data_IF_293495427663
#
_entry.id   IF_293495427663
#
_cell.length_a   1.000
_cell.length_b   1.000
_cell.length_c   1.000
_cell.angle_alpha   90.00
_cell.angle_beta   90.00
_cell.angle_gamma   90.00
#
_symmetry.space_group_name_H-M   'P 1'
#
loop_
_entity.id
_entity.type
_entity.pdbx_description
1 polymer ?
#
# COMPACT_ATOMS: atom_id res chain seq x y z
N UNK A 1 -9.35 -16.16 11.88
CA UNK A 1 -8.57 -15.82 12.19
C UNK A 1 -7.21 -15.51 11.12
N UNK A 2 -6.45 -14.32 11.51
CA UNK A 2 -5.21 -14.17 10.21
C UNK A 2 -3.96 -14.80 11.52
N UNK A 3 -3.08 -15.03 10.46
CA UNK A 3 -1.25 -15.18 10.83
C UNK A 3 -1.17 -14.40 10.03
N UNK A 4 -0.02 -13.56 10.65
CA UNK A 4 1.18 -12.51 10.04
C UNK A 4 2.46 -13.54 10.25
N UNK A 5 2.83 -12.57 8.93
CA UNK A 5 4.63 -13.84 8.64
C UNK A 5 5.36 -12.48 8.03
N UNK A 6 6.48 -12.74 7.82
CA UNK A 6 7.40 -11.69 7.11
C UNK A 6 7.23 -12.28 5.85
N UNK A 7 6.51 -10.86 5.03
CA UNK A 7 6.79 -10.39 4.15
C UNK A 7 7.62 -10.86 2.87
N UNK A 8 9.32 -10.42 3.43
CA UNK A 8 10.57 -10.63 2.83
C UNK A 8 10.50 -12.25 1.98
N UNK A 9 10.04 -13.29 3.42
CA UNK A 9 10.51 -14.54 3.02
C UNK A 9 9.03 -15.44 2.15
N UNK A 10 8.65 -15.61 1.28
CA UNK A 10 8.06 -15.83 0.60
C UNK A 10 7.96 -17.39 1.13
N UNK A 11 9.24 -18.33 1.95
CA UNK A 11 8.88 -19.99 2.45
C UNK A 11 7.84 -19.48 3.85
N UNK A 12 8.27 -18.17 4.82
CA UNK A 12 7.37 -18.07 5.74
C UNK A 12 5.91 -18.23 5.44
N UNK A 13 5.14 -17.81 4.46
CA UNK A 13 3.48 -17.75 3.72
C UNK A 13 3.42 -19.85 3.66
N UNK A 14 4.57 -20.53 3.08
CA UNK A 14 4.28 -21.58 2.80
C UNK A 14 3.92 -22.73 4.16
N UNK A 15 4.83 -21.90 4.77
CA UNK A 15 5.37 -22.59 6.45
C UNK A 15 3.90 -22.30 6.87
N UNK A 16 3.01 -21.21 6.98
CA UNK A 16 1.65 -20.73 7.71
C UNK A 16 0.72 -21.36 7.14
N UNK A 17 0.81 -21.73 5.81
CA UNK A 17 -0.73 -22.71 6.08
C UNK A 17 -1.18 -23.99 6.34
N UNK A 18 -2.50 -23.63 6.68
CA UNK A 18 -3.36 -24.66 6.71
C UNK A 18 -4.47 -25.00 6.28
N UNK A 19 -4.70 -26.34 6.42
CA UNK A 19 -6.05 -26.89 5.86
C UNK A 19 -7.23 -25.69 5.78
N UNK A 20 -7.75 -25.21 6.48
CA UNK A 20 -8.81 -24.24 6.39
C UNK A 20 -8.12 -22.50 6.04
N UNK A 21 -7.06 -22.49 5.26
CA UNK A 21 -6.35 -21.10 5.33
C UNK A 21 -7.48 -21.04 3.48
N UNK A 22 -7.40 -19.48 3.60
CA UNK A 22 -8.51 -19.70 2.15
C UNK A 22 -8.26 -18.41 1.45
N UNK A 23 -7.21 -17.65 1.89
CA UNK A 23 -6.45 -16.66 0.77
C UNK A 23 -5.34 -16.09 1.61
N UNK A 24 -4.23 -15.99 0.77
CA UNK A 24 -3.25 -14.87 0.95
C UNK A 24 -3.48 -13.52 0.17
N UNK A 25 -3.56 -12.65 1.79
CA UNK A 25 -3.44 -11.12 1.47
C UNK A 25 -2.19 -10.46 1.96
N UNK A 26 -1.68 -9.64 1.02
CA UNK A 26 -0.32 -8.74 1.16
C UNK A 26 -0.65 -7.36 0.40
N UNK A 27 0.38 -6.54 0.89
CA UNK A 27 0.72 -4.77 0.47
C UNK A 27 1.82 -5.36 -1.12
N UNK A 28 1.83 -4.65 -2.21
CA UNK A 28 2.51 -4.65 -2.81
C UNK A 28 4.25 -3.83 -2.66
N UNK A 29 3.95 -2.84 -1.92
CA UNK A 29 4.22 -2.21 -1.10
C UNK A 29 3.77 -1.57 0.33
N UNK A 30 4.98 -2.29 1.11
CA UNK A 30 4.29 -1.68 2.11
C UNK A 30 4.11 -0.50 3.21
N UNK A 31 3.11 -0.46 3.82
CA UNK A 31 3.13 1.21 4.28
C UNK A 31 2.97 1.01 5.87
N UNK A 32 3.90 1.75 6.94
CA UNK A 32 4.84 2.14 6.45
C UNK A 32 6.08 1.76 6.34
N UNK A 33 6.16 0.22 6.24
CA UNK A 33 7.59 -0.57 5.94
C UNK A 33 8.34 -0.45 4.47
N UNK A 34 7.19 0.03 3.72
CA UNK A 34 8.25 0.33 2.09
C UNK A 34 8.98 -1.29 1.94
N UNK A 35 8.45 -2.48 2.88
CA UNK A 35 8.90 -3.63 2.50
C UNK A 35 7.99 -4.10 0.97
N UNK A 36 8.91 -4.34 -0.35
CA UNK A 36 8.30 -4.77 -1.80
C UNK A 36 8.57 -6.39 -1.29
N UNK A 37 7.09 -6.67 -1.83
CA UNK A 37 6.66 -7.85 -2.03
C UNK A 37 7.27 -8.83 -3.11
N UNK A 38 7.74 -10.12 -3.19
CA UNK A 38 7.82 -10.47 -4.39
C UNK A 38 6.57 -11.43 -4.65
N UNK A 39 5.60 -10.88 -5.36
CA UNK A 39 4.60 -10.91 -6.08
C UNK A 39 4.49 -12.22 -6.51
N UNK A 40 5.14 -12.74 -7.31
CA UNK A 40 5.54 -13.82 -8.01
C UNK A 40 5.24 -15.45 -6.98
N UNK A 41 6.54 -15.03 -6.61
CA UNK A 41 6.78 -15.93 -5.57
C UNK A 41 5.89 -16.54 -4.52
N UNK A 42 5.14 -15.26 -3.69
CA UNK A 42 3.95 -15.74 -3.17
C UNK A 42 3.02 -16.43 -3.72
N UNK A 43 2.33 -16.10 -5.13
CA UNK A 43 1.49 -16.33 -5.80
C UNK A 43 1.66 -18.03 -6.34
N UNK A 44 3.13 -18.16 -6.70
CA UNK A 44 3.07 -19.79 -6.43
C UNK A 44 3.20 -20.50 -5.37
N UNK A 45 3.36 -20.24 -3.86
CA UNK A 45 3.11 -20.38 -3.06
C UNK A 45 1.71 -20.62 -2.49
N UNK A 46 0.70 -19.32 -2.82
CA UNK A 46 -0.57 -19.56 -2.74
C UNK A 46 -1.23 -20.79 -3.45
N UNK A 47 -1.14 -20.55 -5.08
CA UNK A 47 -1.68 -21.44 -5.54
C UNK A 47 -1.49 -23.05 -5.58
N UNK A 48 0.23 -23.40 -5.34
CA UNK A 48 0.78 -24.71 -4.89
C UNK A 48 -0.38 -25.21 -3.52
N UNK A 49 -1.38 -24.22 -2.23
CA UNK A 49 -1.94 -24.41 -2.03
C UNK A 49 -4.02 -24.45 -1.88
N UNK A 50 -3.94 -24.13 -3.50
CA UNK A 50 -5.52 -23.78 -4.23
C UNK A 50 -5.51 -22.39 -2.89
N UNK A 51 -5.41 -21.40 -2.66
CA UNK A 51 -5.76 -20.23 -2.21
C UNK A 51 -5.55 -18.83 -3.11
N UNK A 52 -6.07 -18.35 -3.17
CA UNK A 52 -5.48 -16.90 -3.93
C UNK A 52 -4.82 -16.19 -3.33
N UNK A 53 -4.32 -15.24 -4.38
CA UNK A 53 -3.50 -14.35 -3.82
C UNK A 53 -4.16 -12.91 -4.08
N UNK A 54 -4.59 -12.22 -2.76
CA UNK A 54 -4.64 -10.77 -2.76
C UNK A 54 -4.07 -9.98 -2.15
N UNK A 55 -3.78 -8.94 -3.60
CA UNK A 55 -2.89 -7.82 -3.31
C UNK A 55 -3.54 -6.37 -2.83
N UNK A 56 -3.24 -5.75 -2.08
CA UNK A 56 -3.17 -4.41 -2.23
C UNK A 56 -2.26 -3.55 -2.79
N UNK A 57 -2.44 -2.73 -3.61
CA UNK A 57 -1.89 -2.21 -4.85
C UNK A 57 -1.90 -0.92 -4.52
N UNK A 58 -2.24 -0.33 -3.44
CA UNK A 58 -2.84 1.13 -3.07
C UNK A 58 -1.30 2.07 -3.44
N UNK A 59 -0.47 1.42 -3.20
CA UNK A 59 0.63 2.10 -3.16
C UNK A 59 1.31 2.66 -3.94
N UNK A 60 1.78 1.68 -4.79
CA UNK A 60 2.12 1.64 -6.40
C UNK A 60 1.36 2.21 -7.32
N UNK A 61 0.10 1.97 -6.78
CA UNK A 61 -1.20 2.29 -8.12
C UNK A 61 -1.23 1.25 -9.45
N UNK A 62 -2.03 1.36 -10.10
CA UNK A 62 -2.35 0.30 -11.54
C UNK A 62 -0.87 1.04 -12.59
N UNK A 63 -0.69 2.01 -12.26
CA UNK A 63 0.27 2.73 -13.21
C UNK A 63 1.69 2.24 -12.66
N UNK A 64 2.61 2.20 -11.65
CA UNK A 64 3.27 1.62 -10.88
C UNK A 64 3.65 0.19 -11.12
N UNK A 65 3.00 -0.77 -10.38
CA UNK A 65 2.64 -2.46 -10.61
C UNK A 65 1.50 -2.93 -11.03
N UNK A 66 1.18 -3.64 -11.91
CA UNK A 66 0.70 -4.54 -12.27
C UNK A 66 0.48 -6.09 -12.03
N UNK A 67 -0.25 -6.46 -10.60
CA UNK A 67 -0.26 -7.48 -9.81
C UNK A 67 -0.62 -8.77 -10.35
N UNK A 68 -1.87 -8.34 -11.01
CA UNK A 68 -2.20 -9.46 -11.90
C UNK A 68 -1.46 -10.39 -12.98
N UNK A 69 -0.68 -9.17 -13.78
CA UNK A 69 0.34 -9.72 -14.46
C UNK A 69 1.20 -10.80 -13.91
N UNK A 70 1.48 -10.18 -12.41
CA UNK A 70 2.68 -11.12 -11.80
C UNK A 70 1.97 -12.37 -11.23
N UNK A 71 1.04 -12.84 -11.19
CA UNK A 71 0.00 -14.04 -10.77
C UNK A 71 -1.09 -13.62 -9.30
N UNK A 72 -1.03 -12.32 -8.87
CA UNK A 72 -2.24 -11.98 -8.35
C UNK A 72 -3.75 -12.88 -8.81
N UNK A 73 -4.21 -12.99 -8.04
CA UNK A 73 -5.75 -13.26 -8.82
C UNK A 73 -6.87 -12.39 -8.24
N UNK A 74 -6.48 -11.60 -7.06
CA UNK A 74 -7.07 -10.17 -6.83
C UNK A 74 -6.33 -9.14 -6.46
N UNK A 75 -7.01 -8.19 -6.80
CA UNK A 75 -6.13 -6.60 -6.86
C UNK A 75 -7.38 -5.81 -6.23
N UNK A 76 -6.65 -4.86 -4.82
CA UNK A 76 -7.69 -4.22 -3.97
C UNK A 76 -6.76 -2.66 -3.97
N UNK A 77 -7.45 -1.80 -4.20
CA UNK A 77 -6.96 -0.28 -4.04
C UNK A 77 -7.94 0.37 -3.25
N UNK A 78 -7.50 0.94 -2.21
CA UNK A 78 -7.98 2.58 -1.41
C UNK A 78 -8.00 3.77 -2.77
N UNK A 79 -9.06 3.63 -3.20
CA UNK A 79 -8.70 4.86 -4.26
C UNK A 79 -8.93 5.98 -3.85
N UNK A 80 -9.05 6.21 -2.65
CA UNK A 80 -9.05 7.33 -1.72
C UNK A 80 -7.56 7.72 -1.81
N UNK A 81 -6.40 7.54 -2.08
CA UNK A 81 -5.09 7.65 -2.07
C UNK A 81 -4.91 8.11 -3.37
N UNK A 82 -3.64 7.09 -4.45
CA UNK A 82 -3.18 7.76 -5.30
C UNK A 82 -4.04 8.06 -6.22
N UNK A 83 -5.10 6.77 -6.82
CA UNK A 83 -6.23 7.15 -7.61
C UNK A 83 -7.20 8.36 -7.87
N UNK A 84 -7.62 8.62 -6.56
CA UNK A 84 -8.26 10.14 -6.67
C UNK A 84 -7.12 11.08 -6.46
N UNK A 85 -5.78 10.87 -5.80
CA UNK A 85 -5.30 12.03 -5.86
C UNK A 85 -4.94 13.65 -5.10
N UNK A 86 -6.33 13.35 -4.61
CA UNK A 86 -6.46 15.21 -3.74
C UNK A 86 -7.32 14.29 -2.36
N UNK A 87 -7.51 13.63 -2.18
CA UNK A 87 -7.70 13.53 -0.08
C UNK A 87 -8.92 13.92 -0.06
N UNK A 88 -10.21 14.03 -1.27
CA UNK A 88 -11.47 14.43 -1.60
C UNK A 88 -12.62 13.59 -1.20
N UNK A 89 -12.49 12.61 -1.56
CA UNK A 89 -13.34 11.53 -1.24
C UNK A 89 -12.84 10.35 -0.91
N UNK A 90 -13.50 9.35 -0.18
CA UNK A 90 -13.54 7.95 0.26
C UNK A 90 -13.82 6.96 -0.93
N UNK A 91 -12.99 5.91 -1.30
CA UNK A 91 -13.62 5.12 -2.61
C UNK A 91 -12.38 3.80 -2.23
N UNK A 92 -12.89 2.70 -2.47
CA UNK A 92 -12.30 1.44 -2.99
C UNK A 92 -12.76 0.71 -4.36
N UNK A 93 -12.07 0.04 -4.77
CA UNK A 93 -11.71 -0.51 -6.01
C UNK A 93 -11.11 -2.09 -5.73
N UNK A 94 -11.92 -3.23 -6.21
CA UNK A 94 -11.19 -4.18 -6.40
C UNK A 94 -11.23 -4.98 -7.70
N UNK A 95 -10.72 -5.21 -8.32
CA UNK A 95 -10.36 -6.35 -9.11
C UNK A 95 -9.84 -7.35 -9.43
N UNK A 96 -10.39 -8.47 -9.98
CA UNK A 96 -10.35 -10.12 -9.95
C UNK A 96 -9.58 -10.67 -11.29
N UNK A 97 -8.91 -11.50 -11.68
CA UNK A 97 -8.37 -11.60 -12.89
C UNK A 97 -9.03 -12.73 -13.53
N UNK A 98 -9.96 -13.39 -12.75
CA UNK A 98 -11.19 -13.78 -13.24
C UNK A 98 -10.98 -15.34 -13.77
N UNK A 99 -9.73 -16.00 -13.39
CA UNK A 99 -8.98 -17.20 -13.84
C UNK A 99 -8.99 -18.28 -13.05
N UNK A 100 -8.93 -17.77 -11.39
CA UNK A 100 -8.56 -18.91 -10.36
C UNK A 100 -9.85 -19.93 -10.50
N UNK A 101 -8.93 -20.94 -9.97
CA UNK A 101 -10.24 -22.66 -10.09
C UNK A 101 -11.44 -22.26 -8.70
N UNK A 102 -12.13 -21.34 -8.79
CA UNK A 102 -13.06 -21.79 -6.99
C UNK A 102 -13.32 -22.85 -7.06
N UNK A 103 -13.91 -23.66 -7.90
CA UNK A 103 -14.11 -25.17 -7.86
C UNK A 103 -12.98 -26.44 -7.63
N UNK A 104 -11.93 -25.90 -7.06
CA UNK A 104 -11.22 -26.69 -5.88
C UNK A 104 -11.31 -27.52 -4.76
N UNK A 105 -12.72 -27.39 -4.74
CA UNK A 105 -13.43 -27.48 -3.22
C UNK A 105 -13.53 -27.53 -1.82
N UNK A 106 -12.30 -26.21 -2.09
CA UNK A 106 -12.17 -24.69 -0.93
C UNK A 106 -13.28 -24.06 -0.51
N UNK A 107 -14.01 -23.48 -2.05
CA UNK A 107 -14.46 -22.46 -2.05
C UNK A 107 -16.11 -22.78 -1.67
N UNK A 108 -16.95 -23.23 -0.72
CA UNK A 108 -18.37 -23.54 -1.01
C UNK A 108 -18.88 -22.54 -1.11
N UNK A 109 -19.16 -21.56 -0.87
CA UNK A 109 -19.69 -20.36 -0.93
C UNK A 109 -19.38 -19.82 -2.59
N UNK A 110 -19.06 -20.45 -3.32
CA UNK A 110 -18.55 -20.27 -4.93
C UNK A 110 -19.62 -21.41 -5.67
N UNK A 111 -19.22 -21.84 -4.90
CA UNK A 111 -19.89 -23.47 -6.13
C UNK A 111 -21.08 -24.08 -5.35
N UNK A 112 -21.33 -23.85 -4.35
CA UNK A 112 -23.22 -24.17 -3.78
C UNK A 112 -23.92 -23.43 -4.02
N UNK A 113 -25.08 -24.08 -4.23
CA UNK A 113 -26.37 -22.65 -3.89
C UNK A 113 -26.63 -22.03 -2.92
N UNK A 114 -26.80 -20.94 -3.34
CA UNK A 114 -26.11 -19.77 -2.45
C UNK A 114 -28.19 -19.23 -2.02
N UNK A 115 -28.46 -19.90 -0.25
CA UNK A 115 -29.88 -19.32 -0.23
C UNK A 115 -30.32 -18.27 0.01
N UNK A 116 -29.20 -17.02 0.03
CA UNK A 116 -29.53 -16.02 -0.08
C UNK A 116 -29.61 -15.11 -1.58
N UNK A 117 -29.86 -15.96 -2.54
CA UNK A 117 -30.05 -15.70 -3.81
C UNK A 117 -30.87 -16.90 -4.73
N UNK A 118 -31.38 -17.51 -4.13
CA UNK A 118 -32.27 -18.00 -4.89
C UNK A 118 -31.39 -19.26 -5.70
N UNK A 119 -30.92 -19.92 -4.80
CA UNK A 119 -29.88 -21.09 -5.46
C UNK A 119 -29.39 -21.00 -5.96
N UNK A 120 -28.78 -19.52 -6.65
CA UNK A 120 -27.50 -19.45 -7.65
C UNK A 120 -26.33 -19.37 -7.06
N UNK A 121 -25.87 -20.55 -8.19
CA UNK A 121 -24.09 -20.70 -8.00
C UNK A 121 -23.35 -20.03 -8.71
N UNK A 122 -22.76 -19.34 -8.29
CA UNK A 122 -21.68 -18.20 -8.39
C UNK A 122 -20.44 -18.33 -9.48
N UNK A 123 -20.20 -19.03 -9.37
CA UNK A 123 -18.79 -19.70 -10.28
C UNK A 123 -19.68 -20.35 -11.26
N UNK A 124 -20.62 -21.37 -11.22
CA UNK A 124 -21.37 -21.66 -12.57
C UNK A 124 -22.12 -20.49 -13.24
N UNK A 125 -22.81 -18.96 -12.67
CA UNK A 125 -23.50 -18.49 -13.42
C UNK A 125 -22.65 -17.16 -13.90
N UNK A 126 -21.53 -17.10 -13.44
CA UNK A 126 -20.52 -15.45 -13.49
C UNK A 126 -19.49 -16.08 -13.90
N UNK A 127 -18.89 -17.13 -13.90
CA UNK A 127 -17.91 -17.50 -14.30
C UNK A 127 -16.52 -16.49 -13.63
N UNK A 128 -15.74 -16.12 -14.82
CA UNK A 128 -14.87 -14.90 -14.88
C UNK A 128 -15.20 -13.76 -13.60
N UNK A 129 -16.11 -13.21 -13.61
CA UNK A 129 -16.52 -12.45 -12.87
C UNK A 129 -17.55 -12.84 -11.62
N UNK A 130 -17.10 -13.92 -11.10
CA UNK A 130 -17.62 -14.50 -9.62
C UNK A 130 -17.60 -14.47 -8.23
N UNK A 131 -16.26 -13.82 -8.51
CA UNK A 131 -15.92 -13.15 -7.31
C UNK A 131 -16.49 -11.87 -6.75
N UNK A 132 -16.10 -11.18 -8.20
CA UNK A 132 -16.64 -9.55 -8.07
C UNK A 132 -17.96 -9.53 -7.95
N UNK A 133 -18.48 -10.40 -8.20
CA UNK A 133 -20.17 -10.64 -8.59
C UNK A 133 -20.74 -11.03 -7.17
N UNK A 134 -20.10 -11.60 -6.56
CA UNK A 134 -20.31 -12.15 -4.94
C UNK A 134 -20.09 -11.28 -4.20
N UNK A 135 -19.26 -10.38 -4.47
CA UNK A 135 -18.72 -9.24 -3.02
C UNK A 135 -19.89 -8.25 -3.54
N UNK A 136 -20.81 -7.91 -4.98
CA UNK A 136 -21.73 -6.60 -4.90
C UNK A 136 -22.93 -7.07 -4.70
N UNK A 137 -23.48 -8.67 -4.92
CA UNK A 137 -24.46 -9.08 -4.45
C UNK A 137 -24.98 -9.60 -3.28
N UNK A 138 -23.63 -9.74 -2.27
CA UNK A 138 -23.79 -10.14 -0.54
C UNK A 138 -22.77 -9.39 -0.12
N UNK A 139 -21.78 -8.67 -0.22
CA UNK A 139 -21.26 -7.54 0.62
C UNK A 139 -21.26 -6.54 0.56
N UNK A 140 -21.47 -5.94 -0.83
CA UNK A 140 -21.56 -4.64 -0.70
C UNK A 140 -23.17 -3.97 -0.88
N UNK A 141 -23.78 -5.18 -1.36
CA UNK A 141 -25.31 -4.97 -0.86
C UNK A 141 -25.60 -5.28 0.64
N UNK A 142 -25.07 -5.55 1.69
CA UNK A 142 -25.54 -6.21 2.59
C UNK A 142 -25.19 -4.92 3.67
N UNK A 143 -23.65 -4.93 3.05
CA UNK A 143 -23.16 -3.46 3.83
C UNK A 143 -24.05 -2.12 3.70
N UNK A 144 -23.94 -2.03 2.22
CA UNK A 144 -24.70 -0.39 1.79
C UNK A 144 -23.52 0.23 1.29
N UNK A 145 -22.32 -0.31 0.88
CA UNK A 145 -21.36 0.38 0.76
C UNK A 145 -21.12 1.06 -0.80
N UNK A 146 -22.07 1.83 -1.20
CA UNK A 146 -22.57 2.22 -2.60
C UNK A 146 -21.79 3.42 -2.91
N UNK A 147 -20.96 3.93 -3.64
CA UNK A 147 -20.59 4.66 -4.22
C UNK A 147 -21.14 5.81 -4.77
N UNK A 148 -21.36 7.25 -4.01
CA UNK A 148 -21.91 8.22 -4.77
C UNK A 148 -21.63 7.90 -5.93
N UNK A 149 -22.40 8.75 -7.09
CA UNK A 149 -21.93 9.01 -8.37
C UNK A 149 -21.06 10.66 -8.25
N UNK A 150 -20.78 11.15 -7.86
CA UNK A 150 -20.06 12.48 -7.09
C UNK A 150 -18.62 11.67 -7.17
N UNK A 151 -18.05 10.96 -6.09
CA UNK A 151 -17.17 10.24 -5.41
C UNK A 151 -16.98 9.74 -6.65
N UNK A 152 -17.36 8.73 -7.55
CA UNK A 152 -17.02 8.43 -8.26
C UNK A 152 -16.48 9.24 -9.38
N UNK A 153 -17.12 9.64 -9.95
CA UNK A 153 -16.53 11.27 -10.81
C UNK A 153 -15.12 12.12 -10.20
N UNK A 154 -15.04 12.04 -9.16
CA UNK A 154 -14.15 12.57 -8.68
C UNK A 154 -12.68 11.47 -8.51
N UNK A 155 -13.03 10.85 -8.67
CA UNK A 155 -11.97 9.27 -8.70
C UNK A 155 -11.53 9.20 -10.02
N UNK A 156 -12.65 9.23 -10.66
CA UNK A 156 -12.72 9.30 -12.07
C UNK A 156 -11.41 10.28 -12.95
N UNK A 157 -11.95 11.33 -12.32
CA UNK A 157 -10.80 12.66 -12.75
C UNK A 157 -9.56 12.99 -12.08
N UNK A 158 -8.82 12.21 -11.17
CA UNK A 158 -7.97 11.48 -10.51
C UNK A 158 -7.11 10.81 -11.36
N UNK A 159 -7.90 9.48 -11.97
CA UNK A 159 -7.73 8.44 -12.82
C UNK A 159 -7.02 8.85 -14.09
N UNK A 160 -7.66 10.06 -14.83
CA UNK A 160 -7.03 10.68 -15.63
C UNK A 160 -5.95 10.85 -15.93
N UNK A 161 -5.36 12.09 -14.87
CA UNK A 161 -3.99 12.75 -14.45
C UNK A 161 -2.86 11.86 -13.83
N UNK A 162 -3.52 10.17 -13.34
CA UNK A 162 -2.80 9.19 -12.57
C UNK A 162 -1.28 8.96 -13.18
N UNK A 163 -0.90 8.45 -14.43
CA UNK A 163 0.40 8.36 -15.02
C UNK A 163 1.51 9.54 -14.91
N UNK A 164 0.95 11.13 -14.94
CA UNK A 164 1.89 12.05 -14.41
C UNK A 164 1.67 12.50 -13.41
N UNK A 165 0.92 12.26 -12.43
CA UNK A 165 1.02 12.45 -10.95
C UNK A 165 1.85 11.81 -10.44
N UNK A 166 2.46 10.05 -10.36
CA UNK A 166 3.03 9.13 -10.40
C UNK A 166 4.67 9.46 -11.06
N UNK A 167 4.48 9.62 -11.84
CA UNK A 167 5.92 10.36 -12.60
C UNK A 167 6.55 11.42 -11.46
N UNK A 168 5.93 12.15 -11.22
CA UNK A 168 6.57 13.69 -10.52
C UNK A 168 6.46 12.79 -8.87
N UNK A 169 5.62 12.57 -8.37
CA UNK A 169 5.91 11.56 -7.39
C UNK A 169 7.11 11.14 -6.87
N UNK A 170 7.20 9.76 -8.00
CA UNK A 170 8.58 9.36 -7.89
C UNK A 170 9.94 10.09 -8.40
N UNK A 171 9.85 10.69 -8.96
CA UNK A 171 10.83 12.20 -9.34
C UNK A 171 10.61 13.15 -8.08
N UNK A 172 9.91 13.19 -7.41
CA UNK A 172 10.01 14.30 -6.22
C UNK A 172 10.94 13.40 -4.87
N UNK A 173 10.01 12.06 -5.13
CA UNK A 173 10.50 11.41 -3.38
C UNK A 173 12.31 10.62 -3.60
N UNK A 174 12.38 10.48 -5.09
CA UNK A 174 13.86 10.10 -5.19
C UNK A 174 14.77 11.31 -4.96
N UNK A 175 14.57 12.29 -5.54
CA UNK A 175 15.18 13.54 -4.70
C UNK A 175 15.42 13.94 -3.15
N UNK A 176 14.16 14.04 -2.77
CA UNK A 176 14.34 14.29 -0.83
C UNK A 176 14.87 12.73 -0.72
N UNK A 177 14.99 11.34 -1.04
CA UNK A 177 15.53 10.66 -0.49
C UNK A 177 17.37 10.49 -0.61
N UNK A 178 17.74 10.69 -2.20
CA UNK A 178 18.99 11.17 -2.19
C UNK A 178 19.29 12.54 -1.40
N UNK A 179 18.32 13.63 -1.33
CA UNK A 179 19.03 14.26 -0.28
C UNK A 179 19.32 13.76 1.33
N UNK A 180 18.26 13.75 1.67
CA UNK A 180 18.20 13.28 3.46
C UNK A 180 19.06 11.78 3.20
N UNK A 181 19.65 11.03 2.41
CA UNK A 181 20.78 10.17 2.66
C UNK A 181 22.16 10.66 3.02
N UNK A 182 22.25 11.88 2.30
CA UNK A 182 23.27 12.73 2.46
C UNK A 182 23.61 13.59 3.30
N UNK A 183 22.69 13.91 4.18
CA UNK A 183 22.38 14.81 5.22
C UNK A 183 23.11 14.10 6.50
N UNK A 184 24.03 14.30 7.39
CA UNK A 184 24.51 14.58 8.56
C UNK A 184 23.72 14.00 9.66
N UNK A 185 22.87 14.99 9.71
CA UNK A 185 21.35 14.70 10.30
C UNK A 185 20.33 13.77 10.49
N UNK A 186 20.10 12.93 9.54
CA UNK A 186 19.57 11.64 9.29
C UNK A 186 20.25 10.59 9.94
N UNK A 187 19.54 9.77 10.43
CA UNK A 187 20.17 8.22 10.75
C UNK A 187 20.12 7.19 9.78
N UNK A 188 19.32 6.83 8.79
CA UNK A 188 18.61 5.90 8.09
C UNK A 188 17.55 6.71 6.78
N UNK A 189 17.37 6.10 5.61
CA UNK A 189 16.71 6.40 5.24
C UNK A 189 16.24 4.75 3.82
N UNK A 190 14.91 4.43 4.32
CA UNK A 190 14.44 3.68 3.61
C UNK A 190 13.47 3.78 2.47
N UNK A 191 14.26 4.03 1.08
CA UNK A 191 12.91 4.02 -0.04
C UNK A 191 13.61 2.97 -1.23
N UNK A 192 13.16 1.96 -1.62
CA UNK A 192 13.24 1.19 -2.53
C UNK A 192 14.10 1.03 -3.94
N UNK A 193 13.35 2.62 -4.35
CA UNK A 193 14.06 3.27 -5.31
C UNK A 193 15.15 3.55 -5.11
N UNK A 194 16.13 3.60 -4.29
CA UNK A 194 17.79 4.29 -3.86
C UNK A 194 18.20 3.11 -4.45
N UNK A 195 19.53 3.24 -5.49
CA UNK A 195 20.46 2.15 -5.62
C UNK A 195 21.25 1.78 -4.05
N UNK A 196 21.36 0.61 -4.20
CA UNK A 196 21.89 -0.01 -2.44
C UNK A 196 20.76 -0.25 -1.61
N UNK A 197 19.73 0.36 -1.49
CA UNK A 197 18.42 -1.01 -1.03
C UNK A 197 18.49 -2.71 -1.45
N UNK A 198 18.23 -3.08 0.20
CA UNK A 198 18.35 -4.79 -0.45
C UNK A 198 17.31 -4.88 -1.49
N UNK A 199 16.06 -4.15 -1.65
CA UNK A 199 15.19 -4.86 -2.36
C UNK A 199 14.79 -3.57 -3.62
N UNK A 200 16.20 -3.12 -4.12
CA UNK A 200 16.19 -1.99 -5.49
C UNK A 200 16.12 -3.26 -6.29
N UNK A 201 16.85 -4.43 -6.49
CA UNK A 201 16.21 -5.27 -7.81
C UNK A 201 15.24 -5.82 -8.15
N UNK A 202 14.88 -6.51 -6.71
CA UNK A 202 13.30 -6.61 -6.94
C UNK A 202 12.26 -5.33 -7.19
N UNK A 203 12.28 -4.55 -7.09
CA UNK A 203 11.33 -3.72 -7.57
C UNK A 203 11.64 -3.34 -9.12
N UNK A 204 12.96 -3.33 -9.13
CA UNK A 204 13.01 -2.98 -10.63
C UNK A 204 12.67 -4.08 -11.54
N UNK A 205 12.13 -4.95 -11.16
CA UNK A 205 11.59 -6.55 -11.81
C UNK A 205 10.51 -6.34 -12.16
N UNK A 206 9.78 -6.10 -11.24
CA UNK A 206 7.73 -5.94 -11.09
C UNK A 206 7.32 -4.51 -10.99
N UNK A 207 8.00 -3.14 -10.88
CA UNK A 207 7.54 -1.74 -10.79
C UNK A 207 8.07 -1.10 -11.63
N UNK A 208 7.52 0.01 -12.34
CA UNK A 208 8.19 1.21 -13.17
C UNK A 208 8.73 2.29 -11.94
N UNK A 209 8.58 2.34 -11.02
CA UNK A 209 9.11 3.31 -9.79
C UNK A 209 8.40 2.70 -8.48
N UNK A 210 8.91 3.46 -7.27
CA UNK A 210 9.21 3.71 -5.72
C UNK A 210 8.20 3.96 -5.21
N UNK A 211 7.50 4.63 -6.24
CA UNK A 211 5.70 5.80 -5.45
C UNK A 211 6.99 6.96 -4.89
N UNK A 212 5.55 7.55 -4.50
CA UNK A 212 6.04 8.68 -3.36
C UNK A 212 6.12 8.85 -2.22
N UNK A 213 6.26 7.39 -1.42
CA UNK A 213 6.02 7.12 -0.20
C UNK A 213 7.74 6.84 0.20
N UNK A 214 8.45 7.42 1.20
CA UNK A 214 9.38 7.22 1.95
C UNK A 214 9.69 7.55 3.38
N UNK A 215 10.19 6.84 4.15
CA UNK A 215 10.67 7.19 5.36
C UNK A 215 11.79 7.10 5.53
N UNK A 216 12.61 7.92 6.92
CA UNK A 216 13.82 8.05 7.53
C UNK A 216 13.84 8.31 9.21
N UNK A 217 14.90 8.21 9.59
CA UNK A 217 14.89 8.52 11.00
C UNK A 217 15.76 9.69 11.22
N UNK A 218 15.77 10.64 12.09
CA UNK A 218 15.93 11.82 12.56
C UNK A 218 17.31 11.35 13.70
N UNK A 219 18.62 11.67 13.37
CA UNK A 219 18.87 11.45 14.81
C UNK A 219 18.61 12.29 15.77
N UNK A 220 19.22 11.59 17.00
CA UNK A 220 18.21 11.67 18.41
C UNK A 220 17.06 11.60 18.31
N UNK A 221 16.20 10.16 17.82
CA UNK A 221 15.27 9.62 18.60
C UNK A 221 13.89 10.23 18.64
N UNK A 222 13.05 9.85 19.23
CA UNK A 222 11.77 10.26 18.96
C UNK A 222 11.25 11.79 19.12
N UNK A 223 12.15 12.88 20.55
CA UNK A 223 11.75 14.08 20.65
C UNK A 223 12.49 14.82 18.93
N UNK A 224 13.58 14.25 18.62
CA UNK A 224 14.06 15.10 17.16
C UNK A 224 12.66 14.69 16.12
N UNK A 225 12.81 13.68 15.73
CA UNK A 225 10.99 13.09 14.85
C UNK A 225 10.34 14.10 15.20
N UNK A 226 9.67 14.43 16.51
CA UNK A 226 8.65 15.23 16.76
C UNK A 226 8.59 16.55 16.88
N UNK A 227 10.61 17.58 17.12
CA UNK A 227 10.77 18.68 16.57
C UNK A 227 10.38 18.98 15.02
N UNK A 228 10.86 17.84 14.05
CA UNK A 228 11.17 17.81 12.56
C UNK A 228 9.88 18.25 12.27
N UNK A 229 8.69 17.15 12.69
CA UNK A 229 7.27 17.54 12.53
C UNK A 229 7.04 18.68 12.94
N UNK A 230 7.04 19.08 13.97
CA UNK A 230 6.48 20.53 13.98
C UNK A 230 7.14 21.74 13.89
N UNK A 231 8.45 21.42 13.20
CA UNK A 231 9.29 22.39 12.79
C UNK A 231 8.35 22.91 11.21
N UNK A 232 7.68 22.02 10.76
CA UNK A 232 7.69 21.73 9.24
C UNK A 232 6.23 23.04 9.03
N UNK A 233 6.34 24.10 7.96
CA UNK A 233 5.70 25.01 7.83
C UNK A 233 4.89 24.95 6.34
N UNK A 234 5.77 24.07 5.27
CA UNK A 234 5.00 23.72 4.00
C UNK A 234 4.01 22.15 3.84
N UNK A 235 5.64 21.32 4.41
CA UNK A 235 4.17 20.37 4.43
C UNK A 235 3.71 19.48 5.39
N UNK A 236 2.33 19.48 5.03
CA UNK A 236 1.05 19.19 5.59
C UNK A 236 1.67 17.60 6.71
N UNK A 237 1.08 18.04 7.83
CA UNK A 237 0.98 17.35 9.62
C UNK A 237 -0.50 16.43 9.22
N UNK A 238 -0.57 15.44 8.96
CA UNK A 238 -1.47 14.95 8.70
C UNK A 238 -1.48 13.59 7.94
N UNK A 239 -2.37 12.20 8.51
CA UNK A 239 -2.02 10.73 8.31
C UNK A 239 -2.57 10.28 6.65
N UNK A 240 -2.62 10.74 6.02
CA UNK A 240 -2.79 10.53 4.66
C UNK A 240 -1.68 9.92 3.43
N UNK A 241 -1.94 9.49 2.67
CA UNK A 241 -0.83 9.31 1.45
C UNK A 241 -1.43 9.43 -0.33
N UNK A 242 -0.57 10.08 -1.22
CA UNK A 242 -0.73 9.65 -2.36
C UNK A 242 -1.63 11.23 -2.54
N UNK A 243 -1.53 12.49 -1.86
CA UNK A 243 -2.34 13.43 -2.40
C UNK A 243 -0.98 14.45 -3.37
N UNK A 244 -1.81 15.48 -3.65
CA UNK A 244 -0.93 16.02 -4.23
C UNK A 244 0.48 16.92 -3.54
N UNK A 245 -0.39 17.04 -2.48
CA UNK A 245 0.27 17.80 -1.30
C UNK A 245 1.29 16.84 -0.73
N UNK A 246 2.58 17.63 -0.45
CA UNK A 246 3.47 16.89 0.25
C UNK A 246 3.15 16.62 2.10
N UNK A 247 2.78 14.75 2.47
CA UNK A 247 2.51 15.04 3.72
C UNK A 247 3.54 14.17 4.69
N UNK A 248 3.44 14.80 6.17
CA UNK A 248 4.32 14.38 7.04
C UNK A 248 3.44 13.53 7.85
N UNK A 249 4.21 12.62 8.80
CA UNK A 249 3.51 11.95 10.06
C UNK A 249 4.56 11.34 10.51
N UNK A 250 4.74 11.16 12.10
CA UNK A 250 5.47 10.49 12.76
C UNK A 250 4.67 9.19 13.61
N UNK A 251 4.82 8.33 12.95
CA UNK A 251 3.97 6.89 13.09
C UNK A 251 4.06 6.55 14.50
N UNK A 252 5.16 6.53 15.37
CA UNK A 252 4.91 6.00 16.51
C UNK A 252 4.18 6.48 17.43
N UNK A 253 4.10 7.93 17.21
CA UNK A 253 3.27 8.76 18.26
C UNK A 253 2.22 9.18 17.50
N UNK A 254 1.96 8.42 16.53
CA UNK A 254 0.54 8.65 15.62
C UNK A 254 -0.68 7.87 15.68
N UNK A 255 -0.25 7.47 14.37
CA UNK A 255 -1.06 5.98 13.45
C UNK A 255 -0.74 4.78 14.67
N UNK A 256 0.45 4.21 15.22
CA UNK A 256 0.64 3.44 16.17
C UNK A 256 1.32 3.73 17.77
N UNK A 257 0.60 4.59 18.23
CA UNK A 257 0.48 5.12 19.34
C UNK A 257 -0.24 3.80 20.09
N UNK A 258 -0.73 3.67 20.08
CA UNK A 258 -1.88 2.10 20.97
C UNK A 258 -0.71 0.67 20.73
N UNK A 259 0.28 0.42 20.12
CA UNK A 259 0.79 -0.12 19.98
C UNK A 259 2.37 0.13 21.01
N UNK A 260 2.71 -1.34 21.58
CA UNK A 260 4.05 -1.31 22.60
C UNK A 260 5.40 -0.84 21.17
N UNK A 261 6.33 -0.73 22.09
CA UNK A 261 7.85 -0.76 21.56
C UNK A 261 8.26 -2.13 20.58
N UNK A 262 7.74 -3.42 20.76
CA UNK A 262 7.55 -4.66 20.36
C UNK A 262 6.80 -4.87 18.99
N UNK A 263 5.83 -4.25 19.33
CA UNK A 263 4.43 -4.21 18.34
C UNK A 263 4.79 -3.68 17.01
N UNK A 264 5.27 -1.96 17.93
CA UNK A 264 5.66 -0.94 16.86
C UNK A 264 7.12 -1.83 15.60
N UNK A 265 7.80 -1.96 16.27
CA UNK A 265 8.90 -2.84 15.31
C UNK A 265 8.48 -3.70 14.61
N UNK A 266 7.81 -4.36 15.11
CA UNK A 266 7.01 -6.06 14.73
C UNK A 266 6.34 -5.28 13.01
N UNK A 267 5.46 -4.63 13.17
CA UNK A 267 5.01 -3.30 12.15
C UNK A 267 5.79 -2.57 11.25
N UNK A 268 6.81 -2.74 11.31
CA UNK A 268 8.13 -1.68 10.70
C UNK A 268 8.22 -0.50 11.03
N UNK A 269 7.54 0.14 12.59
CA UNK A 269 7.57 0.80 13.00
C UNK A 269 8.97 1.21 13.98
N UNK A 270 9.73 2.58 13.65
CA UNK A 270 10.78 2.61 14.27
C UNK A 270 10.32 4.36 15.10
N UNK A 271 10.90 3.87 16.34
CA UNK A 271 10.30 4.89 17.47
C UNK A 271 10.74 6.65 16.80
N UNK A 272 11.96 6.72 16.07
CA UNK A 272 12.61 7.77 15.35
C UNK A 272 12.07 7.97 13.95
N UNK A 273 11.14 7.43 13.31
CA UNK A 273 10.70 7.42 12.31
C UNK A 273 9.97 8.40 11.87
N UNK A 274 10.40 9.17 10.46
CA UNK A 274 9.26 10.32 10.47
C UNK A 274 8.78 9.43 8.66
N UNK A 275 7.99 9.62 8.44
CA UNK A 275 7.38 9.13 6.85
C UNK A 275 6.85 10.48 6.14
N UNK A 276 6.93 10.33 4.94
CA UNK A 276 7.05 11.30 4.18
C UNK A 276 5.92 10.55 2.91
N UNK A 277 4.78 11.60 2.57
CA UNK A 277 3.99 11.12 1.30
C UNK A 277 4.48 12.55 0.25
N UNK A 278 5.52 12.10 -0.39
CA UNK A 278 6.24 12.97 -1.04
C UNK A 278 4.67 13.32 -2.33
N UNK A 279 4.32 15.44 -2.55
CA UNK A 279 3.74 15.54 -3.39
C UNK A 279 3.75 16.06 -4.84
N UNK A 280 3.30 16.89 -5.70
CA UNK A 280 3.74 17.35 -6.56
C UNK A 280 4.48 18.56 -6.84
N UNK A 281 4.29 19.43 -5.56
CA UNK A 281 4.97 20.67 -5.68
C UNK A 281 6.45 20.86 -6.43
N UNK A 282 6.97 22.30 -6.39
CA UNK A 282 8.38 21.94 -6.81
C UNK A 282 9.10 21.44 -5.66
N UNK A 283 10.28 21.05 -6.04
CA UNK A 283 11.12 20.28 -5.31
C UNK A 283 11.92 21.38 -4.48
N UNK A 284 12.03 22.29 -4.91
CA UNK A 284 13.14 23.24 -4.06
C UNK A 284 12.53 23.98 -2.94
N UNK A 285 10.85 23.68 -2.41
CA UNK A 285 10.06 23.93 -2.05
C UNK A 285 10.10 23.34 -0.48
N UNK A 286 10.23 21.37 -1.34
CA UNK A 286 10.12 20.47 -0.59
C UNK A 286 11.21 20.23 0.32
N UNK A 287 12.57 20.17 -0.34
CA UNK A 287 13.78 20.17 0.11
C UNK A 287 14.02 21.73 1.00
N UNK A 288 14.01 23.08 0.55
CA UNK A 288 13.50 23.79 1.65
C UNK A 288 12.85 23.42 3.09
N UNK A 289 11.82 22.98 2.74
CA UNK A 289 11.15 22.41 4.17
C UNK A 289 11.63 21.62 4.68
N UNK A 290 12.34 20.31 4.57
CA UNK A 290 12.84 19.18 5.16
C UNK A 290 14.54 20.07 5.63
N UNK A 291 15.01 21.03 5.10
CA UNK A 291 15.89 21.47 5.32
C UNK A 291 16.16 22.18 6.87
N UNK A 292 15.04 23.28 6.69
CA UNK A 292 14.72 23.94 8.10
C UNK A 292 14.31 23.01 9.07
N UNK A 293 13.19 22.31 8.89
CA UNK A 293 13.01 21.18 9.83
C UNK A 293 14.64 20.14 10.47
N UNK A 294 14.79 19.50 9.74
CA UNK A 294 15.63 19.28 10.17
C UNK A 294 17.16 20.01 10.89
N UNK A 295 16.86 21.51 11.00
CA UNK A 295 17.72 22.18 11.74
C UNK A 295 17.44 22.43 12.53
N UNK A 296 15.33 22.47 12.97
CA UNK A 296 15.27 22.64 14.45
C UNK A 296 15.23 21.48 15.25
N UNK A 297 15.49 20.08 14.55
CA UNK A 297 15.23 18.73 15.06
C UNK A 297 16.56 18.84 16.28
N UNK A 298 17.16 19.71 15.43
CA UNK A 298 19.00 19.54 16.44
C UNK A 298 18.98 20.11 17.84
N UNK A 299 17.74 20.86 18.11
CA UNK A 299 17.83 22.27 19.49
C UNK A 299 17.17 21.03 20.90
#
# INVERSE_FOLDING_TARGET
ESTFVDATDPAAFAAAMRPNTRAVFAESLGNPSLVVLDIAAVAEVAHAHGVPLVIDNTVPSPFLCNPLALGADIVVHSATKYLGGHGTTLAGVVVERGDFPWGNGKFPGMTEPSPGYHGVIFFETFGDFAFTMRCRMETQRVYGAALSPMSAWQILQGVETLPLRMERHCANAMAVARFLRGDPRVEWVNYPGLEGHPQHALLKRQMRGASGLLAFGVKGGVDSGVRFIEAAQFMSHLVNIGDTRTLISHPASTTHRQLDEAQQRAAGVLPDMVRISVGLEHIDDILWDIDQALAAART
#
